data_IF_852216339742
#
_entry.id   IF_852216339742
#
_cell.length_a   1.000
_cell.length_b   1.000
_cell.length_c   1.000
_cell.angle_alpha   90.00
_cell.angle_beta   90.00
_cell.angle_gamma   90.00
#
_symmetry.space_group_name_H-M   'P 1'
#
loop_
_entity.id
_entity.type
_entity.pdbx_description
1 polymer ?
#
# COMPACT_ATOMS: atom_id res chain seq x y z
N UNK A 1 15.49 10.35 4.03
CA UNK A 1 14.86 9.52 2.64
C UNK A 1 14.87 10.44 1.78
N UNK A 2 14.71 10.19 0.33
CA UNK A 2 14.83 10.82 -0.80
C UNK A 2 13.74 10.64 -1.33
N UNK A 3 13.04 11.17 -2.18
CA UNK A 3 12.15 11.04 -3.58
C UNK A 3 12.60 10.25 -4.55
N UNK A 4 14.25 10.22 -5.45
CA UNK A 4 14.77 10.00 -5.75
C UNK A 4 15.13 8.39 -5.59
N UNK A 5 15.45 8.03 -4.45
CA UNK A 5 15.16 6.69 -4.30
C UNK A 5 13.99 5.71 -4.26
N UNK A 6 13.02 6.39 -3.99
CA UNK A 6 11.81 6.05 -4.02
C UNK A 6 10.75 5.60 -5.68
N UNK A 7 12.03 6.44 -6.41
CA UNK A 7 11.55 6.45 -7.35
C UNK A 7 12.52 5.45 -8.65
N UNK A 8 13.38 5.07 -8.31
CA UNK A 8 14.46 4.41 -8.61
C UNK A 8 14.42 3.00 -8.34
N UNK A 9 13.39 2.83 -6.83
CA UNK A 9 13.11 1.58 -6.53
C UNK A 9 11.60 0.97 -7.30
N UNK A 10 10.55 2.59 -7.38
CA UNK A 10 9.56 1.84 -8.42
C UNK A 10 9.77 1.31 -9.90
N UNK A 11 11.04 2.34 -10.59
CA UNK A 11 11.17 2.08 -11.63
C UNK A 11 11.80 0.27 -12.10
N UNK A 12 12.70 -0.17 -10.66
CA UNK A 12 13.55 -1.14 -10.54
C UNK A 12 12.47 -2.35 -10.32
N UNK A 13 11.58 -2.47 -9.41
CA UNK A 13 10.89 -3.46 -8.39
C UNK A 13 9.71 -3.40 -9.64
N UNK A 14 8.88 -2.69 -9.59
CA UNK A 14 7.64 -2.15 -10.04
C UNK A 14 7.41 -2.23 -11.63
N UNK A 15 8.35 -1.33 -12.07
CA UNK A 15 8.24 -1.38 -14.11
C UNK A 15 9.17 -2.01 -14.24
N UNK A 16 10.23 -2.87 -14.08
CA UNK A 16 11.18 -3.77 -14.98
C UNK A 16 11.42 -4.99 -14.88
N UNK A 17 10.15 -5.75 -13.75
CA UNK A 17 9.88 -7.04 -13.48
C UNK A 17 8.26 -6.97 -12.79
N UNK A 18 7.60 -7.67 -13.22
CA UNK A 18 6.46 -8.30 -12.89
C UNK A 18 6.45 -9.21 -11.89
N UNK A 19 7.73 -9.24 -11.43
CA UNK A 19 7.87 -10.53 -10.11
C UNK A 19 7.97 -9.79 -8.96
N UNK A 20 8.03 -8.56 -8.42
CA UNK A 20 7.80 -8.46 -6.84
C UNK A 20 7.16 -8.63 -6.16
N UNK A 21 5.69 -8.89 -6.92
CA UNK A 21 4.29 -9.31 -6.88
C UNK A 21 3.85 -10.63 -7.33
N UNK A 22 4.57 -11.77 -6.92
CA UNK A 22 3.98 -13.11 -7.36
C UNK A 22 2.46 -13.59 -7.83
N UNK A 23 1.90 -12.86 -6.16
CA UNK A 23 0.33 -13.17 -6.13
C UNK A 23 0.10 -12.46 -7.11
N UNK A 24 0.15 -11.36 -7.60
CA UNK A 24 -0.77 -10.25 -8.46
C UNK A 24 -1.43 -9.59 -7.61
N UNK A 25 -2.33 -9.01 -8.06
CA UNK A 25 -3.16 -7.25 -7.37
C UNK A 25 -4.72 -7.97 -6.77
N UNK A 26 -4.73 -7.74 -5.85
CA UNK A 26 -5.90 -7.68 -5.10
C UNK A 26 -6.62 -6.97 -5.13
N UNK A 27 -7.86 -7.22 -5.72
CA UNK A 27 -8.98 -6.21 -5.76
C UNK A 27 -9.45 -5.60 -4.38
N UNK A 28 -9.72 -4.38 -4.52
CA UNK A 28 -9.56 -3.41 -3.30
C UNK A 28 -11.38 -2.87 -2.99
N UNK A 29 -11.88 -4.04 -3.59
CA UNK A 29 -14.09 -4.52 -3.75
C UNK A 29 -13.73 -5.51 -2.75
N UNK A 30 -12.74 -6.33 -2.94
CA UNK A 30 -12.63 -7.53 -1.58
C UNK A 30 -12.60 -6.98 -0.18
N UNK A 31 -11.61 -6.69 -0.04
CA UNK A 31 -11.44 -6.14 1.23
C UNK A 31 -11.97 -4.82 1.70
N UNK A 32 -12.67 -4.13 1.08
CA UNK A 32 -14.06 -3.35 1.87
C UNK A 32 -14.97 -3.79 2.00
N UNK A 33 -15.59 -5.16 1.28
CA UNK A 33 -16.81 -5.92 1.40
C UNK A 33 -16.50 -6.67 2.66
N UNK A 34 -15.23 -6.63 3.19
CA UNK A 34 -15.82 -7.49 4.69
C UNK A 34 -15.06 -6.43 5.35
N UNK A 35 -14.65 -5.43 5.05
CA UNK A 35 -14.11 -4.59 6.39
C UNK A 35 -15.50 -3.32 6.95
N UNK A 36 -16.46 -3.79 5.83
CA UNK A 36 -17.68 -2.77 6.16
C UNK A 36 -18.33 -3.43 7.18
N UNK A 37 -18.00 -4.83 7.76
CA UNK A 37 -18.90 -5.48 8.85
C UNK A 37 -18.07 -5.57 9.91
N UNK A 38 -16.64 -4.55 10.33
CA UNK A 38 -16.43 -4.92 11.39
C UNK A 38 -15.74 -3.41 11.84
N UNK A 39 -15.58 -2.30 11.00
CA UNK A 39 -15.09 -1.40 11.43
C UNK A 39 -15.60 -0.23 12.25
N UNK A 40 -16.29 -0.17 13.28
CA UNK A 40 -16.76 0.97 13.99
C UNK A 40 -16.46 1.98 13.91
N UNK A 41 -16.60 3.09 13.36
CA UNK A 41 -16.29 4.73 12.97
C UNK A 41 -16.06 5.38 14.02
N UNK A 42 -14.84 4.86 15.18
CA UNK A 42 -14.40 5.47 16.49
C UNK A 42 -13.08 5.88 16.68
N UNK A 43 -11.96 5.16 15.26
CA UNK A 43 -10.42 5.47 15.37
C UNK A 43 -9.93 6.07 14.06
N UNK A 44 -10.63 6.54 12.97
CA UNK A 44 -10.00 7.03 11.82
C UNK A 44 -8.84 8.44 12.14
N UNK A 45 -8.58 8.77 13.16
CA UNK A 45 -7.74 9.64 14.08
C UNK A 45 -6.51 9.19 14.20
N UNK A 46 -6.44 7.96 14.31
CA UNK A 46 -5.30 7.09 15.35
C UNK A 46 -4.53 6.77 14.56
N UNK A 47 -4.92 6.37 12.81
CA UNK A 47 -4.29 5.45 11.87
C UNK A 47 -2.60 6.59 11.57
N UNK A 48 -1.76 5.58 11.18
CA UNK A 48 -0.36 6.27 10.84
C UNK A 48 -0.21 6.79 9.59
N UNK A 49 -1.32 7.20 8.88
CA UNK A 49 -1.82 7.70 8.00
C UNK A 49 -1.41 9.37 8.17
N UNK A 50 -1.27 9.69 8.87
CA UNK A 50 -1.15 10.89 9.46
C UNK A 50 0.41 11.87 9.49
N UNK A 51 1.38 10.38 8.76
CA UNK A 51 2.55 10.58 9.05
C UNK A 51 3.23 10.46 7.43
N UNK A 52 2.27 10.34 6.36
CA UNK A 52 2.94 10.08 4.89
C UNK A 52 3.15 11.70 4.46
N UNK A 53 4.44 11.28 3.72
CA UNK A 53 4.65 12.56 2.81
C UNK A 53 3.85 12.20 1.48
N UNK A 54 3.28 13.05 1.25
CA UNK A 54 2.20 12.83 -0.51
C UNK A 54 3.10 13.24 -1.46
N UNK A 55 3.64 12.64 -1.69
CA UNK A 55 4.55 13.27 -3.50
C UNK A 55 2.97 13.21 -4.83
N UNK A 56 2.37 14.07 -5.74
CA UNK A 56 1.64 13.97 -6.61
C UNK A 56 3.12 14.01 -7.90
N UNK A 57 3.07 13.15 -8.57
CA UNK A 57 3.71 13.23 -10.00
C UNK A 57 1.99 13.09 -11.32
N UNK A 58 3.21 13.16 -12.41
CA UNK A 58 1.82 13.58 -13.67
C UNK A 58 1.47 12.14 -13.88
N UNK A 59 2.27 11.20 -13.53
CA UNK A 59 1.63 9.36 -13.53
C UNK A 59 1.28 8.87 -12.61
N UNK A 60 1.53 9.43 -11.14
CA UNK A 60 1.57 8.43 -10.05
C UNK A 60 1.22 9.34 -9.21
N UNK A 61 0.82 8.99 -7.97
CA UNK A 61 0.33 9.95 -6.35
C UNK A 61 1.73 8.53 -5.26
N UNK A 62 2.47 9.26 -4.84
CA UNK A 62 3.55 8.72 -3.85
C UNK A 62 2.88 8.78 -2.39
N UNK A 63 3.06 7.73 -2.05
CA UNK A 63 2.70 8.22 -0.35
C UNK A 63 4.08 7.25 0.49
N UNK A 64 4.58 7.63 1.25
CA UNK A 64 5.42 7.21 1.69
C UNK A 64 6.07 7.95 3.28
N UNK A 65 6.29 7.04 4.42
CA UNK A 65 6.41 7.12 5.69
C UNK A 65 8.07 6.51 5.86
N UNK A 66 8.23 6.82 7.56
CA UNK A 66 9.52 6.07 7.83
C UNK A 66 9.00 4.29 7.72
N UNK A 67 8.13 3.88 7.50
CA UNK A 67 7.91 2.48 7.69
C UNK A 67 7.21 1.76 6.24
N UNK A 68 6.78 2.95 5.63
CA UNK A 68 6.05 2.24 4.38
C UNK A 68 6.02 3.26 3.14
N UNK A 69 6.30 2.49 1.76
CA UNK A 69 6.32 3.48 0.85
C UNK A 69 4.99 2.76 -0.18
N UNK A 70 4.12 3.50 -0.71
CA UNK A 70 2.86 3.26 -1.30
C UNK A 70 3.19 4.09 -2.77
N UNK A 71 2.72 3.39 -3.53
CA UNK A 71 2.72 3.94 -5.60
C UNK A 71 1.39 3.90 -5.91
N UNK A 72 0.40 4.74 -5.99
CA UNK A 72 -0.87 4.94 -6.67
C UNK A 72 -0.69 4.98 -8.28
N UNK A 73 -0.95 4.02 -9.09
CA UNK A 73 -0.43 4.72 -10.73
C UNK A 73 -2.05 4.02 -11.05
N UNK A 74 -2.52 5.54 -11.85
CA UNK A 74 -4.35 5.21 -12.00
C UNK A 74 -3.35 4.91 -13.72
N UNK A 75 -3.75 3.74 -13.86
CA UNK A 75 -3.76 3.34 -15.73
C UNK A 75 -5.35 3.23 -16.49
N UNK A 76 -4.99 3.03 -17.44
CA UNK A 76 -6.20 2.22 -18.36
C UNK A 76 -6.28 0.95 -19.16
N UNK A 77 -6.59 0.11 -18.58
CA UNK A 77 -6.41 -1.27 -18.43
C UNK A 77 -7.73 -1.34 -19.15
N UNK A 78 -7.50 -2.24 -20.70
CA UNK A 78 -9.15 -2.15 -21.57
C UNK A 78 -9.88 -1.14 -21.69
N UNK A 79 -9.56 -0.20 -21.33
CA UNK A 79 -10.33 1.17 -21.86
C UNK A 79 -11.87 1.68 -20.40
N UNK A 80 -10.96 0.69 -19.73
CA UNK A 80 -11.41 0.94 -17.48
C UNK A 80 -10.51 1.61 -17.04
N UNK A 81 -10.73 2.60 -15.99
CA UNK A 81 -9.86 3.25 -15.60
C UNK A 81 -9.62 2.40 -14.43
N UNK A 82 -8.59 2.05 -14.25
CA UNK A 82 -7.96 1.38 -13.34
C UNK A 82 -6.64 1.99 -12.33
N UNK A 83 -6.59 2.17 -11.15
CA UNK A 83 -5.81 2.34 -10.21
C UNK A 83 -5.05 1.31 -9.60
N UNK A 84 -3.80 0.80 -9.82
CA UNK A 84 -2.75 0.16 -9.14
C UNK A 84 -2.16 0.61 -8.01
N UNK A 85 -2.35 0.52 -6.86
CA UNK A 85 -1.72 0.58 -5.94
C UNK A 85 -0.63 -0.65 -5.72
N UNK A 86 0.63 -0.01 -4.94
CA UNK A 86 2.10 -1.18 -4.84
C UNK A 86 2.57 -0.76 -3.47
N UNK A 87 2.48 -1.24 -2.55
CA UNK A 87 3.14 -0.69 -0.98
C UNK A 87 4.01 -2.13 -1.08
N UNK A 88 5.27 -1.14 -0.49
CA UNK A 88 6.46 -1.77 0.17
C UNK A 88 6.67 -1.48 1.45
N UNK A 89 7.50 -1.99 2.31
CA UNK A 89 8.29 -1.91 3.70
C UNK A 89 9.18 -1.03 3.81
N UNK A 90 9.67 -0.56 4.36
CA UNK A 90 11.17 -0.12 4.55
C UNK A 90 11.56 -1.12 5.84
N UNK A 91 12.69 -1.54 5.13
CA UNK A 91 13.24 -2.40 6.11
C UNK A 91 14.65 -1.89 7.44
N UNK A 92 14.82 -2.38 7.92
CA UNK A 92 15.69 -1.72 9.21
C UNK A 92 17.72 -1.83 8.44
N UNK A 93 17.37 -2.34 7.34
CA UNK A 93 18.74 -2.86 7.04
C UNK A 93 18.67 -1.90 5.71
N UNK A 94 17.47 -0.60 5.35
CA UNK A 94 17.64 0.49 4.89
C UNK A 94 17.39 0.59 2.98
N UNK A 95 16.51 -0.69 3.10
CA UNK A 95 16.16 -1.30 1.64
C UNK A 95 14.53 -1.30 1.65
N UNK A 96 13.81 -1.41 0.64
CA UNK A 96 12.33 -1.47 0.54
C UNK A 96 12.08 -3.07 0.51
N UNK A 97 11.34 -3.69 1.12
CA UNK A 97 10.38 -4.78 0.53
C UNK A 97 9.38 -4.64 0.03
N UNK A 98 9.26 -4.97 -1.25
CA UNK A 98 7.42 -5.51 -1.82
C UNK A 98 6.59 -6.18 -0.95
N UNK A 99 5.49 -5.51 -0.56
CA UNK A 99 4.90 -6.77 0.28
C UNK A 99 3.60 -7.05 -0.04
N UNK A 100 2.51 -6.08 -0.44
CA UNK A 100 1.61 -6.03 -1.73
C UNK A 100 1.40 -5.70 -2.59
N UNK A 101 0.54 -5.31 -3.69
CA UNK A 101 -0.21 -5.16 -4.75
C UNK A 101 -1.69 -5.13 -5.13
N UNK A 102 -2.53 -4.06 -4.98
CA UNK A 102 -3.96 -3.63 -5.40
C UNK A 102 -4.58 -3.18 -6.15
N UNK A 103 -5.65 -3.19 -6.56
CA UNK A 103 -6.02 -2.69 -7.67
C UNK A 103 -7.73 -2.77 -7.36
N UNK A 104 -7.87 -1.28 -8.05
CA UNK A 104 -9.34 -0.75 -8.29
C UNK A 104 -10.08 -0.37 -9.42
N UNK A 105 -11.17 -1.22 -9.84
CA UNK A 105 -11.00 -1.15 -11.13
C UNK A 105 -12.81 -0.67 -10.53
N UNK A 106 -13.29 -0.30 -12.01
CA UNK A 106 -15.02 0.19 -12.03
C UNK A 106 -15.17 1.21 -10.44
N UNK A 107 -16.56 0.96 -9.72
CA UNK A 107 -16.93 2.09 -9.30
C UNK A 107 -16.21 1.49 -7.72
N UNK A 108 -15.39 1.07 -7.93
CA UNK A 108 -14.07 1.11 -6.33
C UNK A 108 -13.07 1.93 -6.92
N UNK A 109 -12.76 2.32 -8.36
CA UNK A 109 -11.79 3.79 -8.61
C UNK A 109 -12.18 4.73 -7.86
N UNK A 110 -12.41 5.02 -7.00
CA UNK A 110 -12.72 5.82 -5.83
C UNK A 110 -11.81 6.40 -5.04
N UNK A 111 -10.87 7.54 -5.34
CA UNK A 111 -10.13 8.06 -4.49
C UNK A 111 -10.32 7.84 -2.89
N UNK A 112 -11.67 7.73 -2.38
CA UNK A 112 -12.30 7.64 -0.87
C UNK A 112 -11.89 6.32 -0.53
N UNK A 113 -12.86 4.96 -1.85
CA UNK A 113 -12.42 4.05 -1.66
C UNK A 113 -11.28 3.56 -1.25
N UNK A 114 -10.20 4.24 -2.23
CA UNK A 114 -8.74 3.54 -2.60
C UNK A 114 -8.17 3.91 -1.16
N UNK A 115 -8.51 5.27 -0.52
CA UNK A 115 -7.70 5.44 0.47
C UNK A 115 -8.20 4.75 1.89
N UNK A 116 -9.60 4.41 1.58
CA UNK A 116 -10.22 3.47 2.96
C UNK A 116 -8.90 1.83 2.66
N UNK A 117 -9.62 1.39 1.68
CA UNK A 117 -8.81 0.08 1.22
C UNK A 117 -7.68 0.17 1.72
N UNK A 118 -6.35 1.30 1.41
CA UNK A 118 -5.50 1.43 1.91
C UNK A 118 -4.94 1.59 3.18
N UNK A 119 -5.59 1.92 4.02
CA UNK A 119 -5.70 2.26 5.72
C UNK A 119 -6.07 0.49 6.07
N UNK A 120 -6.91 -0.23 5.62
CA UNK A 120 -6.84 -1.31 5.97
C UNK A 120 -5.92 -2.55 5.84
N UNK A 121 -5.60 -2.14 4.55
CA UNK A 121 -3.95 -3.06 4.54
C UNK A 121 -2.73 -2.54 4.66
N UNK A 122 -3.01 -1.08 5.32
CA UNK A 122 -1.39 -0.59 5.85
C UNK A 122 -1.87 -1.09 7.69
N UNK A 123 -2.86 -1.29 8.03
CA UNK A 123 -2.93 -1.34 9.53
C UNK A 123 -2.88 -3.27 9.82
N UNK A 124 -3.77 -3.98 8.56
CA UNK A 124 -3.12 -5.16 8.89
C UNK A 124 -1.70 -5.28 8.30
N UNK A 125 -0.62 -5.15 7.52
CA UNK A 125 0.39 -5.29 7.55
C UNK A 125 0.80 -5.33 9.02
N UNK A 126 0.90 -3.74 9.77
CA UNK A 126 1.19 -3.42 10.67
C UNK A 126 0.76 -4.35 12.16
N UNK A 127 -0.22 -4.50 11.94
CA UNK A 127 -0.37 -6.11 12.88
C UNK A 127 0.11 -7.15 12.69
N UNK A 128 0.44 -7.66 11.45
CA UNK A 128 1.26 -8.72 11.28
C UNK A 128 2.06 -8.55 11.71
N UNK A 129 3.01 -7.82 11.12
CA UNK A 129 4.52 -7.04 11.73
C UNK A 129 4.50 -7.05 13.30
N UNK A 130 3.53 -6.69 14.05
CA UNK A 130 3.73 -6.40 15.37
C UNK A 130 3.52 -7.60 16.35
N UNK A 131 2.69 -8.19 15.22
CA UNK A 131 2.74 -9.53 16.08
C UNK A 131 3.83 -10.58 15.93
N UNK A 132 4.58 -10.72 14.20
CA UNK A 132 5.62 -11.65 14.02
C UNK A 132 7.20 -11.00 15.43
N UNK A 133 7.05 -9.67 15.25
CA UNK A 133 7.86 -8.98 16.40
C UNK A 133 8.03 -9.46 17.93
N UNK A 134 6.49 -9.75 18.00
CA UNK A 134 5.75 -10.47 19.82
C UNK A 134 6.65 -11.34 19.48
N UNK A 135 6.58 -12.58 18.12
CA UNK A 135 7.03 -13.82 18.56
C UNK A 135 8.91 -13.87 18.29
N UNK A 136 9.70 -13.22 17.72
CA UNK A 136 10.56 -13.40 17.57
C UNK A 136 11.46 -12.38 19.08
N UNK A 137 10.74 -11.87 19.81
CA UNK A 137 11.27 -11.68 21.18
C UNK A 137 10.83 -12.55 22.40
N UNK A 138 9.91 -13.68 21.86
CA UNK A 138 9.11 -14.09 22.94
C UNK A 138 10.21 -15.50 23.12
N UNK A 139 11.49 -15.53 22.49
CA UNK A 139 12.59 -16.82 22.39
C UNK A 139 13.47 -16.60 23.43
N UNK A 140 13.31 -15.60 24.45
CA UNK A 140 14.78 -15.40 24.96
C UNK A 140 14.48 -15.87 26.45
#
# INVERSE_FOLDING_TARGET
>A
MSLDFLEEFYRRAICNKGTAFPEGFVDIADVLSHSASELKVDSISDLPVNNFIIAESADKLTLFNADFAVWLVPELVQGEAVTRGYIALYDSVGDYTPEMAFQASGEYNQSALILEALQIYLQDIKDTESVLRSFRFNQD
#
